data_IF_729338676670
#
_entry.id   IF_729338676670
#
_cell.length_a   1.000
_cell.length_b   1.000
_cell.length_c   1.000
_cell.angle_alpha   90.00
_cell.angle_beta   90.00
_cell.angle_gamma   90.00
#
_symmetry.space_group_name_H-M   'P 1'
#
loop_
_entity.id
_entity.type
_entity.pdbx_description
1 polymer ?
#
# COMPACT_ATOMS: atom_id res chain seq x y z
N UNK A 1 8.21 4.98 -14.21
CA UNK A 1 8.02 4.38 -13.44
C UNK A 1 9.21 3.74 -12.15
N UNK A 2 8.52 4.76 -10.98
CA UNK A 2 9.30 4.79 -9.75
C UNK A 2 8.66 4.04 -8.26
N UNK A 3 9.83 2.64 -8.35
CA UNK A 3 8.98 1.88 -7.22
C UNK A 3 9.75 2.45 -5.73
N UNK A 4 9.66 2.49 -4.57
CA UNK A 4 10.00 2.45 -3.50
C UNK A 4 9.41 1.21 -2.90
N UNK A 5 10.75 0.57 -2.05
CA UNK A 5 11.01 -0.49 -1.32
C UNK A 5 10.61 0.01 -0.08
N UNK A 6 9.59 -0.49 1.39
CA UNK A 6 9.33 -0.06 2.56
C UNK A 6 9.08 1.58 2.55
N UNK A 7 7.93 1.84 1.58
CA UNK A 7 7.50 2.97 1.36
C UNK A 7 7.05 4.10 3.03
N UNK A 8 7.54 4.68 3.50
CA UNK A 8 7.63 5.11 4.97
C UNK A 8 6.73 6.53 4.13
N UNK A 9 6.59 7.32 3.08
CA UNK A 9 6.19 8.60 3.12
C UNK A 9 4.50 8.44 1.99
N UNK A 10 4.28 6.69 2.24
CA UNK A 10 2.86 6.35 2.08
C UNK A 10 1.56 7.05 3.16
N UNK A 11 0.93 7.31 2.51
CA UNK A 11 -0.04 8.21 4.03
C UNK A 11 -1.09 7.62 3.53
N UNK A 12 -2.11 7.06 4.91
CA UNK A 12 -3.70 6.86 4.45
C UNK A 12 -4.37 7.05 3.79
N UNK A 13 -4.59 8.57 3.49
CA UNK A 13 -4.97 9.02 2.66
C UNK A 13 -4.83 8.92 0.83
N UNK A 14 -3.68 9.04 0.59
CA UNK A 14 -3.24 8.15 -0.52
C UNK A 14 -3.44 6.74 -0.56
N UNK A 15 -3.46 6.06 -0.06
CA UNK A 15 -3.79 4.68 -0.24
C UNK A 15 -4.83 4.54 0.14
N UNK A 16 -5.96 5.31 0.61
CA UNK A 16 -7.58 4.71 0.54
C UNK A 16 -8.05 5.15 -0.70
N UNK A 17 -7.59 6.18 -1.36
CA UNK A 17 -8.12 6.83 -2.52
C UNK A 17 -7.39 5.75 -3.79
N UNK A 18 -6.12 5.25 -3.82
CA UNK A 18 -5.83 4.15 -4.43
C UNK A 18 -6.70 3.03 -4.14
N UNK A 19 -6.73 2.42 -3.21
CA UNK A 19 -7.88 0.91 -2.29
C UNK A 19 -8.89 1.57 -2.84
N UNK A 20 -9.81 2.48 -2.87
CA UNK A 20 -10.82 2.89 -4.00
C UNK A 20 -11.30 2.05 -4.97
N UNK A 21 -10.08 2.45 -5.70
CA UNK A 21 -10.46 2.35 -7.35
C UNK A 21 -10.29 0.77 -7.38
N UNK A 22 -9.90 -0.23 -6.54
CA UNK A 22 -9.96 -1.31 -6.93
C UNK A 22 -10.67 -2.09 -5.90
N UNK A 23 -11.30 -1.74 -4.55
CA UNK A 23 -12.07 -2.62 -4.10
C UNK A 23 -13.32 -1.03 -3.46
N UNK A 24 -13.90 -0.27 -3.82
CA UNK A 24 -14.79 0.72 -2.86
C UNK A 24 -15.18 0.13 -1.84
N UNK A 25 -15.06 1.02 -0.95
CA UNK A 25 -15.41 1.36 0.44
C UNK A 25 -15.53 2.54 1.45
N UNK A 26 -15.98 1.93 2.44
CA UNK A 26 -15.63 3.17 3.43
C UNK A 26 -14.03 2.60 4.20
N UNK A 27 -13.02 3.48 4.39
CA UNK A 27 -12.04 3.42 5.47
C UNK A 27 -11.54 4.35 6.06
N UNK A 28 -11.25 3.77 7.56
CA UNK A 28 -10.94 4.74 8.60
C UNK A 28 -9.62 5.00 8.25
N UNK A 29 -9.48 6.62 8.02
CA UNK A 29 -7.83 6.84 8.22
C UNK A 29 -6.99 6.55 9.27
N UNK A 30 -7.38 6.99 10.41
CA UNK A 30 -6.58 6.34 11.76
C UNK A 30 -6.05 4.63 12.08
N UNK A 31 -6.87 4.50 11.20
CA UNK A 31 -7.00 2.75 11.46
C UNK A 31 -6.03 2.44 9.97
N UNK A 32 -5.98 3.06 9.13
CA UNK A 32 -5.62 2.59 7.79
C UNK A 32 -4.16 3.04 7.92
N UNK A 33 -4.20 3.94 8.69
CA UNK A 33 -2.47 4.58 8.72
C UNK A 33 -1.69 4.01 9.68
N UNK A 34 -2.24 3.37 10.96
CA UNK A 34 -1.67 2.11 11.94
C UNK A 34 -1.48 1.22 11.22
N UNK A 35 -2.75 0.11 10.27
CA UNK A 35 -2.35 -0.90 9.33
C UNK A 35 -1.06 -0.56 8.79
N UNK A 36 -0.93 0.47 7.80
CA UNK A 36 0.37 0.80 6.70
C UNK A 36 1.69 0.54 7.81
N UNK A 37 1.91 1.49 8.94
CA UNK A 37 2.79 1.07 9.51
C UNK A 37 3.18 0.04 10.52
N UNK A 38 2.23 -0.77 10.39
CA UNK A 38 2.65 -2.05 10.54
C UNK A 38 3.29 -3.15 9.64
N UNK A 39 3.29 -2.79 8.28
CA UNK A 39 3.56 -3.87 6.99
C UNK A 39 4.99 -2.96 6.59
N UNK A 40 5.29 -3.52 5.85
CA UNK A 40 6.53 -3.46 4.56
C UNK A 40 5.76 -2.99 3.01
N UNK A 41 5.70 -1.55 2.86
CA UNK A 41 4.96 -1.29 1.67
C UNK A 41 5.71 -1.00 0.75
N UNK A 42 5.98 -1.87 -0.20
CA UNK A 42 6.49 -1.78 -1.61
C UNK A 42 5.52 -0.76 -2.50
N UNK A 43 5.81 0.36 -3.21
CA UNK A 43 4.99 1.04 -3.84
C UNK A 43 5.54 1.20 -5.07
N UNK A 44 4.26 1.59 -6.32
CA UNK A 44 5.00 2.01 -7.52
C UNK A 44 3.96 3.08 -7.89
N UNK A 45 4.72 4.51 -8.60
CA UNK A 45 4.41 5.47 -8.61
C UNK A 45 4.50 5.77 -10.16
N UNK A 46 3.22 6.28 -10.97
CA UNK A 46 3.61 6.94 -12.42
C UNK A 46 3.58 8.21 -12.25
N UNK A 47 4.65 9.06 -11.67
CA UNK A 47 5.08 10.70 -11.95
C UNK A 47 4.61 10.70 -10.31
N UNK A 48 3.38 11.01 -9.48
CA UNK A 48 2.90 11.62 -8.57
C UNK A 48 1.64 10.71 -7.57
N UNK A 49 1.24 9.76 -8.93
CA UNK A 49 0.12 8.52 -8.97
C UNK A 49 0.91 7.61 -8.06
N UNK A 50 0.31 7.07 -7.37
CA UNK A 50 0.24 5.64 -7.03
C UNK A 50 -0.75 4.74 -7.34
N UNK A 51 0.03 3.55 -8.30
CA UNK A 51 -0.43 3.02 -9.36
C UNK A 51 -0.36 1.40 -8.93
N UNK A 52 0.35 1.20 -7.84
CA UNK A 52 0.50 -0.09 -7.20
C UNK A 52 1.22 -0.39 -5.58
N UNK A 53 0.71 -1.52 -5.16
CA UNK A 53 1.37 -1.90 -3.45
C UNK A 53 1.29 -2.99 -3.51
N UNK A 54 2.18 -3.02 -2.89
CA UNK A 54 2.38 -4.64 -2.14
C UNK A 54 2.54 -4.49 -0.85
N UNK A 55 2.15 -5.31 0.21
CA UNK A 55 1.93 -5.15 1.45
C UNK A 55 2.62 -6.81 2.14
N UNK A 56 3.48 -6.47 2.52
CA UNK A 56 4.52 -7.81 3.20
C UNK A 56 4.21 -7.43 5.02
N UNK A 57 3.50 -8.54 5.16
CA UNK A 57 3.40 -8.80 6.75
C UNK A 57 4.51 -9.69 7.46
N UNK A 58 5.07 -8.96 8.46
CA UNK A 58 6.68 -10.11 8.56
C UNK A 58 6.86 -9.37 9.97
N UNK A 59 7.54 -10.85 10.84
CA UNK A 59 8.62 -10.49 11.91
C UNK A 59 9.73 -10.06 11.83
N UNK A 60 10.40 -10.08 10.74
CA UNK A 60 11.41 -9.39 10.26
C UNK A 60 12.95 -10.39 10.55
N UNK A 61 12.13 -12.14 10.93
CA UNK A 61 13.24 -12.82 10.81
C UNK A 61 13.03 -14.21 10.21
N UNK A 62 12.09 -14.95 10.34
CA UNK A 62 11.44 -15.92 9.93
C UNK A 62 10.75 -16.38 8.83
N UNK A 63 9.40 -15.07 9.00
CA UNK A 63 8.42 -15.22 8.10
C UNK A 63 8.16 -14.07 7.39
N UNK A 64 7.63 -14.17 6.29
CA UNK A 64 7.17 -12.94 5.64
C UNK A 64 6.32 -13.25 4.65
N UNK A 65 4.78 -12.63 4.87
CA UNK A 65 3.48 -12.81 3.85
C UNK A 65 3.26 -11.79 3.20
N UNK A 66 2.56 -12.33 1.77
CA UNK A 66 2.11 -10.81 0.91
C UNK A 66 0.53 -11.34 1.04
N UNK A 67 -0.46 -10.29 2.17
CA UNK A 67 -1.55 -10.70 1.75
C UNK A 67 -2.19 -9.73 1.05
N UNK A 68 -1.56 -8.76 0.10
CA UNK A 68 -2.39 -8.00 -0.39
C UNK A 68 -1.04 -7.64 -1.58
N UNK A 69 -1.94 -7.57 -2.75
CA UNK A 69 -0.94 -7.24 -3.82
C UNK A 69 -2.45 -6.53 -5.18
N UNK A 70 -1.90 -4.91 -5.43
CA UNK A 70 -2.84 -4.02 -5.35
C UNK A 70 -2.30 -2.91 -6.59
N UNK A 71 -2.96 -3.20 -7.93
CA UNK A 71 -2.36 -2.69 -9.27
C UNK A 71 -3.58 -2.16 -9.67
N UNK A 72 -3.36 -1.01 -10.07
CA UNK A 72 -4.83 0.10 -10.50
C UNK A 72 -5.11 -0.74 -11.91
N UNK A 73 -6.28 -1.24 -12.25
CA UNK A 73 -6.64 -1.27 -13.43
C UNK A 73 -6.06 -1.02 -14.97
N UNK A 74 -5.96 0.11 -14.67
CA UNK A 74 -5.55 0.93 -15.96
C UNK A 74 -4.16 0.28 -16.77
N UNK A 75 -2.89 -0.25 -14.97
CA UNK A 75 -2.14 -1.00 -15.22
C UNK A 75 -1.73 -2.25 -15.10
#
# INVERSE_FOLDING_TARGET
MDYRVDDRALDALTFIGFANRIWPGTYDPGKTQEALSRTVNITAYDGSRLVGCLRILSDGYFFGTIPELLVLPEY
#
